data_IF_280091985728
#
_entry.id   IF_280091985728
#
_cell.length_a   1.000
_cell.length_b   1.000
_cell.length_c   1.000
_cell.angle_alpha   90.00
_cell.angle_beta   90.00
_cell.angle_gamma   90.00
#
_symmetry.space_group_name_H-M   'P 1'
#
loop_
_entity.id
_entity.type
_entity.pdbx_description
1 polymer ?
#
# COMPACT_ATOMS: atom_id res chain seq x y z
N UNK A 1 -16.77 -0.41 16.91
CA UNK A 1 -16.67 -0.04 18.25
C UNK A 1 -16.48 -1.35 18.74
N UNK A 2 -16.79 -2.42 18.37
CA UNK A 2 -16.20 -4.17 19.24
C UNK A 2 -15.16 -4.59 18.83
N UNK A 3 -14.11 -3.68 17.72
CA UNK A 3 -12.82 -4.32 17.17
C UNK A 3 -12.06 -3.10 17.79
N UNK A 4 -12.48 -2.16 18.09
CA UNK A 4 -11.42 -1.23 18.62
C UNK A 4 -11.31 -1.92 20.42
N UNK A 5 -12.75 -2.17 21.11
CA UNK A 5 -12.48 -2.36 22.64
C UNK A 5 -11.65 -3.89 22.60
N UNK A 6 -12.03 -4.81 21.71
CA UNK A 6 -11.08 -6.06 21.42
C UNK A 6 -9.93 -5.96 21.63
N UNK A 7 -9.29 -5.05 20.90
CA UNK A 7 -7.69 -4.48 20.84
C UNK A 7 -7.30 -3.83 22.08
N UNK A 8 -8.16 -2.72 22.61
CA UNK A 8 -7.94 -2.45 23.85
C UNK A 8 -7.65 -2.99 25.03
N UNK A 9 -8.20 -4.39 25.17
CA UNK A 9 -8.91 -5.07 26.43
C UNK A 9 -7.75 -6.08 26.32
N UNK A 10 -7.17 -6.95 24.81
CA UNK A 10 -6.35 -7.58 24.70
C UNK A 10 -5.45 -7.58 24.50
N UNK A 11 -4.50 -6.03 24.55
CA UNK A 11 -3.38 -5.27 24.21
C UNK A 11 -2.71 -5.89 22.70
N UNK A 12 -3.82 -6.20 21.85
CA UNK A 12 -3.12 -6.95 20.48
C UNK A 12 -3.68 -6.43 19.22
N UNK A 13 -3.05 -6.27 18.32
CA UNK A 13 -3.21 -5.82 17.15
C UNK A 13 -4.08 -7.19 16.28
N UNK A 14 -4.93 -6.30 15.65
CA UNK A 14 -5.81 -7.29 14.54
C UNK A 14 -6.00 -6.63 13.19
N UNK A 15 -5.66 -7.85 12.59
CA UNK A 15 -5.98 -7.87 10.93
C UNK A 15 -7.00 -8.21 10.79
N UNK A 16 -8.37 -7.70 10.47
CA UNK A 16 -9.46 -8.31 10.42
C UNK A 16 -9.84 -8.24 8.34
N UNK A 17 -9.61 -9.52 8.16
CA UNK A 17 -9.93 -9.24 6.55
C UNK A 17 -11.14 -9.36 6.26
N UNK A 18 -11.57 -8.36 4.92
CA UNK A 18 -12.45 -8.75 4.24
C UNK A 18 -12.39 -7.34 2.82
N UNK A 19 -13.35 -7.22 2.35
CA UNK A 19 -13.10 -6.30 1.02
C UNK A 19 -12.27 -5.14 1.40
N UNK A 20 -12.27 -5.04 2.67
CA UNK A 20 -11.09 -3.92 2.61
C UNK A 20 -10.62 -4.30 4.21
N UNK A 21 -9.62 -4.51 4.13
CA UNK A 21 -8.81 -5.52 5.24
C UNK A 21 -8.67 -4.34 6.29
N UNK A 22 -8.89 -4.22 7.59
CA UNK A 22 -8.66 -3.25 8.45
C UNK A 22 -7.46 -3.69 9.31
N UNK A 23 -6.28 -3.01 9.77
CA UNK A 23 -5.57 -3.17 11.13
C UNK A 23 -6.28 -2.22 12.27
N UNK A 24 -6.34 -3.09 13.44
CA UNK A 24 -6.20 -2.15 14.59
C UNK A 24 -5.76 -2.27 15.71
N UNK A 25 -5.33 -1.39 16.31
CA UNK A 25 -4.64 -1.83 17.10
C UNK A 25 -5.40 -0.10 18.29
N UNK A 26 -5.20 -0.64 19.69
CA UNK A 26 -5.89 0.40 20.77
C UNK A 26 -7.33 1.18 19.98
N UNK A 27 -7.51 2.30 19.75
CA UNK A 27 -8.21 2.94 19.65
C UNK A 27 -8.16 3.56 17.96
N UNK A 28 -7.16 3.17 17.42
CA UNK A 28 -6.63 3.67 15.89
C UNK A 28 -7.23 2.35 14.66
N UNK A 29 -7.74 2.52 13.55
CA UNK A 29 -8.20 1.67 12.52
C UNK A 29 -7.11 2.14 11.50
N UNK A 30 -6.51 1.27 10.91
CA UNK A 30 -5.68 1.24 9.33
C UNK A 30 -6.49 0.95 8.44
N UNK A 31 -7.08 1.43 7.36
CA UNK A 31 -7.94 0.59 6.47
C UNK A 31 -7.04 0.38 4.99
N UNK A 32 -7.14 -0.84 4.33
CA UNK A 32 -6.11 -0.99 3.54
C UNK A 32 -7.12 -0.41 2.32
N UNK A 33 -6.25 -0.31 1.32
CA UNK A 33 -6.98 0.40 0.31
C UNK A 33 -6.24 -0.43 -1.10
N UNK A 34 -5.74 -2.00 -1.09
CA UNK A 34 -5.32 -2.63 -1.72
C UNK A 34 -5.87 -3.85 -1.61
N UNK A 35 -6.14 -4.42 -3.11
CA UNK A 35 -6.75 -6.18 -2.87
C UNK A 35 -7.52 -5.67 -3.69
N UNK A 36 -8.40 -7.19 -4.48
CA UNK A 36 -9.09 -7.80 -4.89
C UNK A 36 -9.91 -8.44 -4.59
N UNK A 37 -11.11 -9.00 -5.02
CA UNK A 37 -11.69 -10.30 -4.82
C UNK A 37 -10.61 -11.91 -4.91
N UNK A 38 -9.76 -11.27 -6.01
CA UNK A 38 -8.46 -12.98 -6.49
C UNK A 38 -7.60 -13.37 -4.99
N UNK A 39 -8.14 -12.41 -4.00
CA UNK A 39 -7.44 -12.83 -2.51
C UNK A 39 -8.52 -13.62 -1.98
N UNK A 40 -9.52 -13.88 -1.99
CA UNK A 40 -10.56 -15.05 -1.87
C UNK A 40 -9.96 -16.63 -2.37
N UNK A 41 -9.44 -16.59 -2.96
CA UNK A 41 -8.68 -17.95 -3.15
C UNK A 41 -8.01 -18.59 -2.30
N UNK A 42 -8.22 -19.73 -1.83
CA UNK A 42 -7.39 -20.12 -0.86
C UNK A 42 -6.23 -20.11 -0.57
N UNK A 43 -5.61 -20.27 0.57
CA UNK A 43 -4.07 -20.24 0.79
C UNK A 43 -3.72 -18.80 0.99
N UNK A 44 -4.38 -18.12 0.55
CA UNK A 44 -3.58 -16.27 0.44
C UNK A 44 -4.09 -15.94 1.63
N UNK A 45 -4.57 -16.48 3.02
CA UNK A 45 -4.94 -16.27 4.14
C UNK A 45 -3.21 -16.38 4.71
N UNK A 46 -2.68 -18.08 4.33
CA UNK A 46 -1.85 -18.88 4.46
C UNK A 46 -0.01 -17.56 4.71
N UNK A 47 -0.43 -17.22 2.87
CA UNK A 47 0.73 -16.58 2.35
C UNK A 47 1.01 -14.97 3.45
N UNK A 48 -0.03 -14.50 3.46
CA UNK A 48 -0.25 -13.28 4.19
C UNK A 48 0.53 -13.45 5.80
N UNK A 49 -0.01 -14.39 6.20
CA UNK A 49 0.68 -15.05 7.38
C UNK A 49 2.38 -15.25 7.68
N UNK A 50 2.47 -15.42 6.19
CA UNK A 50 4.17 -15.79 5.82
C UNK A 50 5.01 -14.19 5.55
N UNK A 51 4.16 -13.54 5.14
CA UNK A 51 4.72 -12.08 4.87
C UNK A 51 4.59 -11.50 6.50
N UNK A 52 3.21 -11.63 7.03
CA UNK A 52 3.81 -10.45 8.06
C UNK A 52 4.88 -10.98 9.25
N UNK A 53 5.09 -12.21 9.21
CA UNK A 53 6.06 -13.29 9.83
C UNK A 53 7.50 -12.64 9.27
N UNK A 54 7.37 -12.65 8.13
CA UNK A 54 8.64 -12.07 7.56
C UNK A 54 9.22 -10.83 7.71
N UNK A 55 8.39 -9.93 7.59
CA UNK A 55 8.57 -8.40 8.54
C UNK A 55 8.40 -8.64 9.70
N UNK A 56 8.09 -9.06 10.73
CA UNK A 56 8.61 -8.80 11.88
C UNK A 56 9.71 -9.60 12.29
N UNK A 57 10.73 -10.76 11.66
CA UNK A 57 11.55 -11.82 11.26
C UNK A 57 13.02 -10.58 11.12
N UNK A 58 12.09 -9.57 10.20
CA UNK A 58 13.48 -8.51 9.66
C UNK A 58 13.31 -7.13 10.48
N UNK A 59 12.70 -6.92 11.64
CA UNK A 59 13.05 -6.07 13.03
C UNK A 59 11.78 -5.22 12.67
N UNK A 60 10.71 -5.07 11.61
CA UNK A 60 9.70 -4.19 11.69
C UNK A 60 8.66 -4.54 13.00
N UNK A 61 8.27 -2.99 13.70
CA UNK A 61 7.17 -3.36 14.65
C UNK A 61 5.84 -3.39 14.56
N UNK A 62 4.84 -4.51 14.84
CA UNK A 62 3.99 -5.21 14.83
C UNK A 62 3.22 -4.68 14.11
N UNK A 63 2.79 -3.61 14.32
CA UNK A 63 1.46 -1.93 13.37
C UNK A 63 2.39 -1.99 12.25
N UNK A 64 3.55 -1.68 12.04
CA UNK A 64 4.56 -1.75 10.98
C UNK A 64 4.25 -2.34 9.63
N UNK A 65 4.53 -4.15 10.58
CA UNK A 65 4.72 -5.33 10.05
C UNK A 65 3.14 -5.73 9.31
N UNK A 66 1.91 -5.29 10.11
CA UNK A 66 0.70 -5.57 9.81
C UNK A 66 0.09 -4.64 8.76
N UNK A 67 0.12 -3.46 8.62
CA UNK A 67 0.51 -2.31 7.49
C UNK A 67 1.03 -2.94 6.19
N UNK A 68 2.46 -2.56 6.35
CA UNK A 68 2.89 -2.67 5.04
C UNK A 68 2.56 -3.99 4.20
N UNK A 69 2.52 -5.55 5.55
CA UNK A 69 2.14 -6.72 4.90
C UNK A 69 0.93 -6.68 4.28
N UNK A 70 -0.15 -6.34 4.83
CA UNK A 70 -1.59 -6.32 3.90
C UNK A 70 -1.38 -5.29 2.99
N UNK A 71 -0.81 -4.06 3.23
CA UNK A 71 -0.94 -3.58 1.49
C UNK A 71 0.17 -4.22 0.41
N UNK A 72 1.38 -4.59 1.01
CA UNK A 72 1.99 -5.57 0.08
C UNK A 72 1.18 -6.65 -0.52
N UNK A 73 0.20 -7.48 0.11
CA UNK A 73 -0.51 -8.96 -0.24
C UNK A 73 -1.37 -8.32 -1.28
N UNK A 74 -1.65 -7.25 -0.86
CA UNK A 74 -3.00 -6.78 -1.69
C UNK A 74 -2.86 -5.79 -3.08
N UNK A 75 -1.75 -5.02 -3.01
CA UNK A 75 -0.98 -4.81 -4.31
C UNK A 75 -0.19 -5.89 -4.83
N UNK A 76 0.52 -6.63 -4.66
CA UNK A 76 0.70 -8.05 -5.42
C UNK A 76 -0.82 -8.68 -6.18
N UNK A 77 -1.50 -8.85 -5.63
CA UNK A 77 -2.81 -9.29 -6.20
C UNK A 77 -3.44 -8.36 -7.13
N UNK A 78 -3.33 -7.02 -7.05
CA UNK A 78 -3.82 -6.06 -8.19
C UNK A 78 -3.09 -6.44 -9.15
N UNK A 79 -1.76 -5.94 -8.80
CA UNK A 79 -0.50 -6.55 -10.02
C UNK A 79 -1.05 -7.55 -10.69
N UNK A 80 -0.70 -9.13 -10.30
CA UNK A 80 -1.01 -10.56 -10.55
C UNK A 80 -2.53 -9.89 -11.42
N UNK A 81 -3.78 -9.60 -11.28
CA UNK A 81 -4.71 -9.76 -11.98
C UNK A 81 -4.47 -9.06 -13.50
N UNK A 82 -3.54 -8.43 -13.69
CA UNK A 82 -3.25 -7.74 -14.88
C UNK A 82 -3.03 -8.53 -15.94
N UNK A 83 -2.50 -9.32 -15.38
CA UNK A 83 -2.10 -10.52 -16.71
C UNK A 83 -2.48 -11.75 -16.60
N UNK A 84 -3.11 -12.17 -15.45
CA UNK A 84 -3.81 -13.64 -15.02
C UNK A 84 -5.50 -13.30 -14.80
N UNK A 85 -5.81 -11.94 -14.94
CA UNK A 85 -7.41 -12.27 -14.41
C UNK A 85 -7.92 -12.65 -13.30
N UNK A 86 -8.71 -12.48 -12.80
CA UNK A 86 -9.43 -12.89 -11.40
C UNK A 86 -9.72 -14.19 -11.03
N UNK A 87 -9.84 -14.86 -12.23
CA UNK A 87 -10.89 -16.37 -12.02
C UNK A 87 -9.82 -17.23 -11.71
N UNK A 88 -8.53 -17.25 -12.59
CA UNK A 88 -7.41 -17.92 -12.61
C UNK A 88 -6.11 -18.14 -11.48
N UNK A 89 -6.52 -16.77 -10.85
CA UNK A 89 -5.63 -16.28 -9.61
C UNK A 89 -5.12 -17.43 -8.66
N UNK A 90 -4.59 -17.87 -8.34
CA UNK A 90 -3.91 -18.35 -7.51
C UNK A 90 -3.12 -18.05 -5.98
N UNK A 91 -2.91 -18.23 -4.92
CA UNK A 91 -2.37 -18.19 -3.81
C UNK A 91 -0.27 -18.16 -4.29
N UNK A 92 -0.20 -19.12 -4.72
CA UNK A 92 1.26 -19.12 -5.23
C UNK A 92 1.56 -18.41 -6.09
N UNK A 93 0.90 -17.50 -6.92
CA UNK A 93 0.67 -16.40 -7.57
C UNK A 93 0.92 -15.17 -6.85
N UNK A 94 1.13 -15.11 -5.87
CA UNK A 94 1.23 -14.13 -4.69
C UNK A 94 3.14 -13.91 -4.73
N UNK A 95 3.93 -15.41 -4.76
CA UNK A 95 5.35 -15.06 -4.88
C UNK A 95 5.68 -14.71 -5.95
N UNK A 96 5.51 -14.75 -7.70
CA UNK A 96 5.65 -14.53 -8.74
C UNK A 96 5.71 -12.33 -8.75
N UNK A 97 4.69 -12.03 -8.13
CA UNK A 97 4.72 -10.63 -8.02
C UNK A 97 4.54 -9.56 -7.16
N UNK A 98 5.29 -10.26 -6.03
CA UNK A 98 5.83 -9.72 -4.24
C UNK A 98 6.98 -8.65 -4.97
N UNK A 99 7.68 -9.00 -5.53
CA UNK A 99 8.92 -8.40 -5.92
C UNK A 99 8.37 -7.24 -6.49
N UNK A 100 6.97 -7.20 -7.99
CA UNK A 100 6.75 -6.14 -8.60
C UNK A 100 6.10 -5.31 -7.40
N UNK A 101 5.58 -5.37 -6.51
CA UNK A 101 5.10 -4.87 -5.25
C UNK A 101 5.51 -3.68 -4.58
N UNK A 102 6.89 -4.32 -4.40
CA UNK A 102 7.79 -3.48 -3.86
C UNK A 102 8.62 -2.59 -4.68
N UNK A 103 8.82 -2.80 -5.65
CA UNK A 103 9.36 -1.81 -6.26
C UNK A 103 8.04 -0.46 -6.40
N UNK A 104 7.19 -0.98 -6.59
CA UNK A 104 5.63 -0.01 -6.42
C UNK A 104 5.96 1.18 -5.48
N UNK A 105 6.43 0.38 -4.30
CA UNK A 105 6.67 1.65 -3.38
C UNK A 105 7.71 2.87 -3.62
N UNK A 106 8.67 2.44 -4.10
CA UNK A 106 9.79 3.22 -4.43
C UNK A 106 9.18 4.36 -5.64
N UNK A 107 8.74 3.79 -6.84
CA UNK A 107 8.04 4.73 -7.53
C UNK A 107 7.29 6.00 -7.06
N UNK A 108 6.23 5.23 -6.15
CA UNK A 108 5.45 6.28 -5.52
C UNK A 108 6.21 7.38 -5.33
N UNK A 109 7.22 7.15 -4.47
CA UNK A 109 8.07 8.56 -3.46
C UNK A 109 8.79 8.71 -4.85
N UNK A 110 9.12 8.50 -5.99
CA UNK A 110 9.67 9.69 -6.71
C UNK A 110 9.21 10.28 -7.40
N UNK A 111 7.68 9.80 -7.69
CA UNK A 111 6.69 10.73 -7.74
C UNK A 111 6.29 11.97 -7.00
N UNK A 112 6.38 12.00 -5.94
CA UNK A 112 6.04 12.78 -4.95
C UNK A 112 7.36 13.69 -4.81
N UNK A 113 8.07 13.28 -5.18
CA UNK A 113 9.42 14.21 -4.63
C UNK A 113 10.23 14.85 -6.34
N UNK A 114 9.32 14.75 -7.03
CA UNK A 114 9.38 15.44 -8.53
C UNK A 114 8.47 16.12 -8.66
N UNK A 115 7.56 16.55 -7.99
CA UNK A 115 6.21 17.21 -8.14
C UNK A 115 6.83 18.55 -8.13
N UNK A 116 7.63 19.12 -9.12
CA UNK A 116 8.37 21.07 -9.20
C UNK A 116 6.40 21.44 -9.36
N UNK A 117 6.57 22.65 -8.53
CA UNK A 117 5.70 23.74 -8.40
C UNK A 117 5.30 23.84 -10.05
N UNK A 118 4.05 23.32 -10.42
CA UNK A 118 4.25 24.14 -11.92
C UNK A 118 2.98 25.60 -11.56
N UNK A 119 3.88 26.26 -11.52
CA UNK A 119 3.64 27.72 -11.80
C UNK A 119 5.11 28.84 -11.31
N UNK A 120 5.87 28.68 -12.68
CA UNK A 120 6.67 29.93 -12.20
C UNK A 120 6.05 30.88 -13.33
N UNK A 121 5.75 32.01 -13.03
CA UNK A 121 4.98 33.35 -14.04
C UNK A 121 6.25 33.57 -14.80
N UNK A 122 6.58 33.03 -16.11
CA UNK A 122 7.11 34.08 -17.55
C UNK A 122 7.55 34.84 -16.49
N UNK A 123 8.74 35.90 -16.65
CA UNK A 123 9.06 37.50 -16.71
C UNK A 123 8.45 37.82 -17.84
N UNK A 124 7.37 39.02 -17.40
CA UNK A 124 7.17 40.33 -18.14
C UNK A 124 8.01 40.60 -19.09
N UNK A 125 8.57 40.43 -19.87
CA UNK A 125 9.35 41.10 -20.77
C UNK A 125 8.78 42.60 -22.13
N UNK A 126 7.49 42.81 -21.08
CA UNK A 126 6.74 44.24 -21.55
C UNK A 126 7.79 45.65 -20.95
N UNK A 127 8.90 45.79 -21.10
CA UNK A 127 9.35 47.27 -21.23
C UNK A 127 10.78 47.47 -21.81
N UNK A 128 10.56 47.21 -23.38
CA UNK A 128 11.38 47.80 -23.64
C UNK A 128 11.45 49.77 -24.53
N UNK A 129 11.75 50.42 -23.50
CA UNK A 129 11.89 51.68 -23.30
C UNK A 129 12.77 52.03 -24.85
N UNK A 130 12.43 52.64 -25.69
CA UNK A 130 13.13 52.84 -26.95
C UNK A 130 13.57 54.19 -26.65
N UNK A 131 14.52 54.65 -26.04
CA UNK A 131 15.26 56.11 -26.71
C UNK A 131 15.85 56.40 -28.06
N UNK A 132 15.34 57.06 -28.56
CA UNK A 132 15.78 57.38 -29.56
C UNK A 132 16.68 58.56 -29.35
N UNK A 133 18.20 59.08 -29.38
CA UNK A 133 18.14 60.51 -29.79
C UNK A 133 19.40 60.63 -31.25
#
# INVERSE_FOLDING_TARGET
KKLKEFTVNHKVIVVLKGANTVIAQGENLYFNTTGNPALSSAGTGDVLTGMLTGLLAQGYDALNAAIMGVYLHGRTADLAIESTGVESFTASMIFDYIGKSYLDLFVEEETISTGKPSHQPEPDNSNEDEIYV
#
